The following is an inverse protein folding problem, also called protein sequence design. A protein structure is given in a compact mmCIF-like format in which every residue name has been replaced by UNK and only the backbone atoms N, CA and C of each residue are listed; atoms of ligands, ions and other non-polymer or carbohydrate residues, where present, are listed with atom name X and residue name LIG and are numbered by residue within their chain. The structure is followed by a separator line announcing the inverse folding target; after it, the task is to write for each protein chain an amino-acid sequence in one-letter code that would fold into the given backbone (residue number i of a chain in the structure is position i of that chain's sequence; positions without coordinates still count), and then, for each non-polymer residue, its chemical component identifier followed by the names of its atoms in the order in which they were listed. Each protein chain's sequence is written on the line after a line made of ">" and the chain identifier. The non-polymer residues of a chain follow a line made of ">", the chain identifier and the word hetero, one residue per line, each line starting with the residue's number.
data_IF_939647903718
#
_entry.id   IF_939647903718
#
_cell.length_a   1.000
_cell.length_b   1.000
_cell.length_c   1.000
_cell.angle_alpha   90.00
_cell.angle_beta   90.00
_cell.angle_gamma   90.00
#
_symmetry.space_group_name_H-M   'P 1'
#
loop_
_entity.id
_entity.type
_entity.pdbx_description
1 polymer ?
#
# COMPACT_ATOMS: atom_id res chain seq x y z
N UNK A 1 -5.45 6.98 10.54
CA UNK A 1 -5.91 8.37 9.50
C UNK A 1 -6.69 9.52 9.89
N UNK A 2 -7.38 9.79 11.07
CA UNK A 2 -7.83 10.75 11.77
C UNK A 2 -6.79 11.71 11.80
N UNK A 3 -5.57 11.79 12.61
CA UNK A 3 -4.71 12.04 12.57
C UNK A 3 -3.73 13.24 11.89
N UNK A 4 -4.43 12.01 10.62
CA UNK A 4 -3.48 12.64 9.18
C UNK A 4 -3.74 14.29 8.70
N UNK A 5 -2.99 15.29 8.45
CA UNK A 5 -3.43 16.94 7.99
C UNK A 5 -3.63 16.86 6.89
N UNK A 6 -4.38 17.64 6.09
CA UNK A 6 -4.85 17.96 4.99
C UNK A 6 -2.95 18.17 4.37
N UNK A 7 -2.64 17.59 3.20
CA UNK A 7 -1.65 18.36 2.00
C UNK A 7 -2.02 18.24 0.38
N UNK A 8 -0.59 18.50 -0.19
CA UNK A 8 -1.00 18.77 -1.37
C UNK A 8 -1.56 19.88 -1.95
N UNK A 9 -1.04 20.40 -3.11
CA UNK A 9 -1.12 21.78 -3.60
C UNK A 9 -2.48 22.12 -3.89
N UNK A 10 -3.79 21.33 -4.16
CA UNK A 10 -4.56 21.48 -4.84
C UNK A 10 -5.92 21.59 -3.23
N UNK A 11 -5.32 21.64 -1.78
CA UNK A 11 -5.93 21.16 -0.60
C UNK A 11 -6.96 22.26 -0.47
N UNK A 12 -6.85 23.83 -1.12
CA UNK A 12 -7.35 24.87 -1.07
C UNK A 12 -8.50 24.97 -2.18
N UNK A 13 -8.36 24.15 -3.41
CA UNK A 13 -9.12 24.31 -4.51
C UNK A 13 -10.45 23.56 -4.26
N UNK A 14 -11.28 24.66 -3.97
CA UNK A 14 -12.73 24.36 -3.54
C UNK A 14 -13.35 23.94 -4.43
N UNK A 15 -13.60 24.35 -5.89
CA UNK A 15 -14.23 23.62 -7.10
C UNK A 15 -14.05 22.21 -6.92
N UNK A 16 -12.53 21.76 -7.34
CA UNK A 16 -12.17 20.20 -7.16
C UNK A 16 -12.73 19.53 -5.96
N UNK A 17 -13.02 20.19 -4.74
CA UNK A 17 -13.00 19.61 -3.39
C UNK A 17 -14.92 19.36 -3.28
N UNK A 18 -15.61 19.97 -4.11
CA UNK A 18 -17.12 20.34 -4.33
C UNK A 18 -17.27 19.20 -5.03
N UNK A 19 -16.58 19.14 -6.26
CA UNK A 19 -16.66 18.23 -7.43
C UNK A 19 -16.48 16.69 -6.66
N UNK A 20 -15.28 16.61 -5.69
CA UNK A 20 -14.93 15.04 -5.25
C UNK A 20 -16.17 14.63 -4.05
N UNK A 21 -16.63 16.09 -3.52
CA UNK A 21 -17.78 15.74 -2.33
C UNK A 21 -19.17 14.80 -3.18
N UNK A 22 -19.30 15.75 -4.37
CA UNK A 22 -20.30 15.52 -4.75
C UNK A 22 -20.48 14.09 -5.75
N UNK A 23 -19.44 13.97 -6.22
CA UNK A 23 -18.94 12.71 -6.77
C UNK A 23 -19.29 11.47 -5.66
N UNK A 24 -18.66 11.51 -4.42
CA UNK A 24 -18.83 10.82 -3.37
C UNK A 24 -20.57 10.72 -2.81
N UNK A 25 -20.68 11.67 -2.93
CA UNK A 25 -22.39 11.78 -2.27
C UNK A 25 -23.47 10.87 -3.32
N UNK A 26 -23.34 10.98 -4.87
CA UNK A 26 -23.99 10.57 -5.83
C UNK A 26 -22.80 10.55 -7.07
N UNK A 27 -22.58 9.33 -6.99
CA UNK A 27 -21.55 9.28 -8.75
C UNK A 27 -22.71 9.47 -9.78
N UNK A 28 -21.65 10.13 -10.79
CA UNK A 28 -22.25 9.66 -12.25
C UNK A 28 -22.63 8.80 -12.76
N UNK A 29 -23.45 8.76 -14.06
CA UNK A 29 -23.24 7.20 -14.75
C UNK A 29 -21.59 7.37 -15.51
N UNK A 30 -21.09 8.44 -15.71
CA UNK A 30 -19.46 8.35 -16.81
C UNK A 30 -18.39 7.52 -15.14
N UNK A 31 -19.33 8.22 -13.93
CA UNK A 31 -17.74 7.74 -13.06
C UNK A 31 -17.78 6.40 -12.18
N UNK A 32 -16.40 6.00 -12.55
CA UNK A 32 -16.30 4.58 -12.17
C UNK A 32 -15.89 4.52 -11.08
N UNK A 33 -17.02 3.27 -10.59
CA UNK A 33 -16.54 3.70 -8.60
C UNK A 33 -16.03 1.97 -8.35
N UNK A 34 -15.31 1.97 -8.09
CA UNK A 34 -14.79 0.99 -7.88
C UNK A 34 -14.73 0.79 -5.64
N UNK A 35 -14.65 -0.32 -5.42
CA UNK A 35 -14.65 -0.66 -3.71
C UNK A 35 -13.79 -1.88 -3.18
N UNK A 36 -12.46 -1.71 -2.62
CA UNK A 36 -12.40 -2.88 -1.60
C UNK A 36 -13.69 -3.60 -1.17
N UNK A 37 -13.38 -5.23 -1.32
CA UNK A 37 -14.33 -6.41 -1.17
C UNK A 37 -14.86 -5.84 0.40
N UNK A 38 -16.03 -5.89 0.91
CA UNK A 38 -16.60 -5.50 2.01
C UNK A 38 -16.43 -4.05 2.37
N UNK A 39 -16.40 -3.20 1.90
CA UNK A 39 -16.35 -1.61 1.38
C UNK A 39 -17.56 -0.94 1.38
N UNK A 40 -18.51 -0.43 2.33
CA UNK A 40 -19.47 0.09 1.46
C UNK A 40 -19.29 0.96 -0.02
N UNK A 41 -20.03 1.73 -0.78
CA UNK A 41 -19.94 2.22 -1.56
C UNK A 41 -20.75 3.52 -1.46
N UNK A 42 -21.79 3.94 -0.44
CA UNK A 42 -22.29 4.93 -0.51
C UNK A 42 -22.21 6.54 -0.05
N UNK A 43 -22.59 6.96 0.14
CA UNK A 43 -22.25 8.26 0.55
C UNK A 43 -21.50 8.12 1.46
N UNK A 44 -20.74 9.78 2.51
CA UNK A 44 -19.96 9.64 3.67
C UNK A 44 -20.53 9.28 4.68
N UNK A 45 -20.32 8.31 5.88
CA UNK A 45 -20.80 7.89 6.99
C UNK A 45 -20.63 9.04 8.56
N UNK A 46 -19.48 10.14 7.83
CA UNK A 46 -19.68 11.30 9.20
C UNK A 46 -19.02 12.32 8.14
N UNK A 47 -18.50 13.42 8.34
CA UNK A 47 -18.04 14.77 7.99
C UNK A 47 -16.91 14.46 7.49
N UNK A 48 -16.43 14.28 5.98
CA UNK A 48 -14.93 13.84 5.40
C UNK A 48 -14.21 14.77 5.82
N UNK A 49 -13.22 14.19 5.92
CA UNK A 49 -11.51 14.94 6.50
C UNK A 49 -10.45 14.84 5.10
N UNK A 50 -10.44 15.86 4.77
CA UNK A 50 -9.74 16.18 3.39
C UNK A 50 -7.97 15.69 4.09
N UNK A 51 -7.39 14.54 3.67
CA UNK A 51 -5.84 14.31 3.63
C UNK A 51 -5.04 14.53 2.77
N UNK A 52 -5.69 14.76 1.02
CA UNK A 52 -4.63 15.16 0.11
C UNK A 52 -5.48 15.67 -1.20
N UNK A 53 -4.96 16.71 -1.75
CA UNK A 53 -5.56 17.19 -3.24
C UNK A 53 -4.01 17.55 -4.16
N UNK A 54 -3.84 16.69 -4.79
CA UNK A 54 -3.05 17.35 -5.34
C UNK A 54 -3.09 16.67 -7.10
N UNK A 55 -1.85 16.95 -7.67
CA UNK A 55 -1.61 16.31 -9.46
C UNK A 55 -1.05 15.14 -8.87
N UNK A 56 -1.30 14.66 -9.55
CA UNK A 56 -0.46 13.09 -9.88
C UNK A 56 -0.25 12.30 -10.79
N UNK A 57 0.89 12.71 -11.49
CA UNK A 57 1.02 12.16 -12.91
C UNK A 57 0.18 12.67 -13.91
N UNK A 58 -0.66 12.25 -14.16
CA UNK A 58 -2.05 13.03 -15.09
C UNK A 58 -3.19 13.16 -14.68
N UNK A 59 -3.66 12.95 -13.35
CA UNK A 59 -4.48 13.26 -12.39
C UNK A 59 -4.53 14.12 -11.44
N UNK A 60 -5.38 15.04 -11.20
CA UNK A 60 -5.89 15.25 -9.43
C UNK A 60 -6.79 14.44 -8.83
N UNK A 61 -6.13 14.44 -7.57
CA UNK A 61 -6.67 13.16 -6.94
C UNK A 61 -6.87 14.14 -5.39
N UNK A 62 -7.90 13.50 -5.39
CA UNK A 62 -8.53 13.79 -3.68
C UNK A 62 -8.55 13.03 -3.04
N UNK A 63 -7.90 12.73 -1.57
CA UNK A 63 -7.74 11.48 -0.70
C UNK A 63 -9.02 12.43 0.30
N UNK A 64 -10.05 11.64 0.84
CA UNK A 64 -11.00 12.15 1.85
C UNK A 64 -11.34 10.81 2.73
N UNK A 65 -11.27 10.78 3.82
CA UNK A 65 -11.81 10.15 5.15
C UNK A 65 -12.68 10.42 5.56
N UNK A 66 -14.03 9.57 6.05
CA UNK A 66 -15.15 9.31 6.62
C UNK A 66 -15.04 9.08 8.44
N UNK A 67 -14.14 8.75 8.94
CA UNK A 67 -13.87 8.03 10.04
C UNK A 67 -13.87 6.86 9.88
N UNK A 68 -14.49 5.76 8.65
CA UNK A 68 -14.62 4.81 8.76
C UNK A 68 -14.13 3.96 7.56
N UNK A 69 -13.86 4.97 6.41
CA UNK A 69 -13.13 4.74 5.02
C UNK A 69 -12.63 5.43 4.14
N UNK A 70 -11.77 5.41 4.00
CA UNK A 70 -10.93 6.28 2.75
C UNK A 70 -12.01 6.53 1.21
N UNK A 71 -11.71 7.53 0.46
CA UNK A 71 -12.53 7.76 -0.61
C UNK A 71 -11.36 8.50 -1.53
N UNK A 72 -11.09 7.75 -2.28
CA UNK A 72 -9.98 8.26 -3.45
C UNK A 72 -10.56 9.29 -4.46
N UNK A 73 -10.73 10.14 -4.77
CA UNK A 73 -11.20 10.55 -6.24
C UNK A 73 -10.37 11.01 -7.28
N UNK A 74 -10.50 10.67 -8.08
CA UNK A 74 -9.53 10.91 -9.38
C UNK A 74 -10.20 11.46 -10.47
N UNK A 75 -9.64 12.79 -11.13
CA UNK A 75 -10.06 13.06 -12.56
C UNK A 75 -8.81 13.20 -13.35
N UNK A 76 -9.19 13.39 -14.73
CA UNK A 76 -7.94 14.21 -15.70
C UNK A 76 -7.77 15.71 -15.27
N UNK A 77 -6.56 15.80 -15.35
CA UNK A 77 -6.11 17.14 -15.80
C UNK A 77 -6.84 18.07 -16.75
N UNK A 78 -7.11 17.31 -17.87
CA UNK A 78 -8.15 18.12 -18.57
C UNK A 78 -9.72 17.26 -19.08
N UNK A 79 -10.56 17.99 -18.54
CA UNK A 79 -12.34 17.18 -19.08
C UNK A 79 -12.21 16.71 -16.88
N UNK A 80 -13.36 16.02 -17.49
CA UNK A 80 -14.09 15.35 -16.08
C UNK A 80 -14.34 13.88 -16.40
N UNK A 81 -14.04 14.00 -17.90
CA UNK A 81 -14.63 12.59 -18.15
C UNK A 81 -13.48 10.97 -17.99
N UNK A 82 -14.12 10.39 -17.31
CA UNK A 82 -13.45 9.13 -16.94
C UNK A 82 -13.02 9.22 -15.30
N UNK A 83 -13.33 10.04 -14.74
CA UNK A 83 -13.41 10.43 -13.21
C UNK A 83 -13.33 9.26 -12.83
N UNK A 84 -12.79 8.37 -11.73
CA UNK A 84 -12.52 6.95 -10.75
C UNK A 84 -12.88 7.47 -9.16
N UNK A 85 -13.66 6.63 -8.15
CA UNK A 85 -13.63 6.82 -7.07
C UNK A 85 -13.87 5.14 -6.60
N UNK A 86 -12.87 5.78 -5.84
CA UNK A 86 -12.32 4.12 -5.25
C UNK A 86 -12.65 4.18 -3.48
N UNK A 87 -13.11 3.04 -2.98
CA UNK A 87 -13.18 3.23 -1.40
C UNK A 87 -12.18 2.17 -0.98
N UNK A 88 -11.59 2.09 0.21
CA UNK A 88 -11.03 1.19 0.94
C UNK A 88 -11.81 1.28 2.12
N UNK A 89 -11.64 0.27 2.95
CA UNK A 89 -12.13 0.22 4.34
C UNK A 89 -11.10 0.63 5.63
N UNK A 90 -11.36 1.24 6.13
CA UNK A 90 -9.77 1.41 7.42
C UNK A 90 -10.46 1.83 8.56
N UNK A 91 -11.25 1.28 8.96
CA UNK A 91 -11.78 0.96 10.83
C UNK A 91 -11.08 0.12 11.26
N UNK A 92 -10.71 1.26 12.58
CA UNK A 92 -9.23 0.17 13.51
C UNK A 92 -7.80 0.20 12.84
N UNK A 93 -7.77 0.69 12.12
CA UNK A 93 -6.46 0.92 11.56
C UNK A 93 -5.65 1.62 12.35
N UNK A 94 -4.06 0.78 12.52
CA UNK A 94 -3.27 1.35 13.10
C UNK A 94 -2.32 2.13 12.56
N UNK A 95 -1.37 2.00 13.45
CA UNK A 95 -0.42 3.13 13.11
C UNK A 95 0.46 2.77 11.89
N UNK A 96 0.32 1.11 11.47
CA UNK A 96 1.00 0.20 10.35
C UNK A 96 0.42 0.21 9.19
N UNK A 97 -1.02 -0.08 9.41
CA UNK A 97 -1.89 0.44 8.30
C UNK A 97 -2.51 1.71 8.06
N UNK A 98 -1.80 2.40 8.81
CA UNK A 98 -2.41 3.98 8.63
C UNK A 98 -1.04 4.37 8.01
N UNK A 99 0.05 3.95 7.67
CA UNK A 99 1.66 4.45 7.03
C UNK A 99 1.50 5.00 5.42
N UNK A 100 0.78 4.03 4.69
CA UNK A 100 0.55 5.12 3.28
C UNK A 100 -0.88 4.65 2.31
N UNK A 101 -1.00 5.54 1.63
CA UNK A 101 -2.51 5.50 0.79
C UNK A 101 -2.02 5.76 -0.45
N UNK A 102 -2.73 4.56 -1.77
CA UNK A 102 -2.08 5.25 -3.11
C UNK A 102 -2.71 6.19 -3.56
N UNK A 103 -2.00 7.12 -4.34
CA UNK A 103 -2.93 8.26 -4.93
C UNK A 103 -3.00 7.85 -6.55
N UNK A 104 -1.92 6.96 -7.18
CA UNK A 104 -2.09 6.77 -8.21
C UNK A 104 -1.66 5.48 -8.69
N UNK A 105 -1.88 4.87 -10.01
CA UNK A 105 -1.37 3.67 -11.03
C UNK A 105 -1.23 4.26 -12.11
N UNK A 106 0.28 4.22 -12.80
CA UNK A 106 0.47 5.01 -14.24
C UNK A 106 1.43 4.22 -14.78
N UNK A 107 1.64 3.97 -16.27
CA UNK A 107 2.85 3.22 -16.45
C UNK A 107 3.48 2.29 -15.89
N UNK A 108 2.97 1.51 -15.24
CA UNK A 108 3.44 0.41 -14.37
C UNK A 108 3.89 0.54 -12.89
N UNK A 109 3.87 1.82 -12.44
CA UNK A 109 4.16 2.64 -11.67
C UNK A 109 3.13 2.69 -10.51
N UNK A 110 3.40 2.73 -9.11
CA UNK A 110 2.22 3.54 -8.13
C UNK A 110 3.19 4.76 -7.23
N UNK A 111 2.39 5.78 -7.00
CA UNK A 111 2.74 6.80 -6.23
C UNK A 111 2.25 6.39 -4.95
N UNK A 112 2.36 6.74 -3.36
CA UNK A 112 1.85 6.93 -2.16
C UNK A 112 1.86 8.25 -1.41
N UNK A 113 0.77 8.40 -0.93
CA UNK A 113 1.11 9.47 0.21
C UNK A 113 1.44 8.80 1.41
N UNK A 114 2.37 9.28 2.05
CA UNK A 114 2.85 8.19 3.33
C UNK A 114 2.05 8.86 4.56
N UNK A 115 1.55 8.60 5.57
CA UNK A 115 1.86 8.81 6.76
C UNK A 115 2.53 10.47 7.26
N UNK A 116 2.43 11.01 8.08
CA UNK A 116 3.18 12.58 8.58
C UNK A 116 4.09 12.02 9.72
N UNK A 117 4.33 10.46 9.95
CA UNK A 117 5.42 10.63 10.48
C UNK A 117 6.43 9.87 9.92
N UNK A 118 6.10 9.53 8.34
CA UNK A 118 6.38 8.59 7.89
C UNK A 118 8.25 9.67 7.75
N UNK A 119 9.38 8.93 7.90
CA UNK A 119 10.85 9.81 8.07
C UNK A 119 11.49 9.65 6.38
N UNK A 120 10.97 8.41 6.00
CA UNK A 120 11.96 7.89 4.64
C UNK A 120 11.22 6.79 4.29
N UNK A 121 11.49 7.07 2.92
CA UNK A 121 10.46 5.47 1.94
C UNK A 121 11.81 5.08 1.35
N UNK A 122 11.42 3.84 0.83
CA UNK A 122 12.36 3.17 0.48
C UNK A 122 11.60 1.83 -0.80
N UNK A 123 12.35 1.15 -1.71
CA UNK A 123 11.64 0.35 -2.63
C UNK A 123 12.70 -0.92 -2.36
N UNK A 124 12.23 -1.98 -1.85
CA UNK A 124 13.13 -3.58 -1.47
C UNK A 124 12.16 -4.19 -2.84
N UNK A 125 13.09 -5.08 -3.62
CA UNK A 125 12.43 -6.38 -4.15
C UNK A 125 12.03 -7.61 -2.84
N UNK A 126 11.13 -8.15 -2.80
CA UNK A 126 10.84 -9.18 -1.34
C UNK A 126 11.50 -10.39 -1.61
N UNK A 127 11.79 -10.85 -3.25
CA UNK A 127 12.33 -11.52 -3.68
C UNK A 127 13.91 -12.24 -3.65
N UNK A 128 14.68 -10.90 -3.28
CA UNK A 128 16.03 -11.06 -3.23
C UNK A 128 16.49 -10.51 -1.67
N UNK A 129 16.06 -11.32 -0.34
CA UNK A 129 15.83 -10.55 0.73
C UNK A 129 17.60 -10.40 0.97
N UNK A 130 18.73 -9.97 0.42
CA UNK A 130 20.19 -9.50 0.68
C UNK A 130 20.35 -8.20 -0.30
N UNK A 131 19.03 -7.93 -1.27
CA UNK A 131 19.29 -7.14 -1.80
C UNK A 131 18.88 -5.27 -0.96
N UNK A 132 19.56 -4.56 -1.39
CA UNK A 132 19.60 -2.86 -0.71
C UNK A 132 18.00 -2.24 -0.83
N UNK A 133 17.52 -1.47 -0.14
CA UNK A 133 16.93 -0.78 -0.12
C UNK A 133 17.04 0.49 -1.08
N UNK A 134 16.57 1.27 -2.38
CA UNK A 134 16.62 2.17 -3.07
C UNK A 134 15.85 3.03 -2.63
N UNK A 135 16.58 3.79 -1.96
CA UNK A 135 15.89 5.30 -1.21
C UNK A 135 14.59 5.99 -2.17
N UNK A 136 13.09 6.15 -2.06
CA UNK A 136 12.39 7.21 -2.59
C UNK A 136 12.01 8.56 -1.92
N UNK A 137 12.05 9.10 -3.26
CA UNK A 137 12.02 10.90 -2.49
C UNK A 137 10.50 10.84 -2.24
N UNK A 138 11.01 11.60 -1.01
CA UNK A 138 9.60 12.26 -0.49
C UNK A 138 8.96 14.02 -0.81
N UNK A 139 7.90 13.87 -1.70
CA UNK A 139 7.92 15.14 -1.77
C UNK A 139 6.44 15.75 -1.06
N UNK A 140 6.33 16.48 0.04
CA UNK A 140 5.12 16.79 1.02
C UNK A 140 4.30 15.48 1.35
N UNK A 141 5.18 14.26 1.56
CA UNK A 141 4.99 12.53 1.96
C UNK A 141 4.39 12.33 0.85
N UNK A 142 4.50 12.98 -0.48
CA UNK A 142 4.47 11.86 -1.89
C UNK A 142 5.30 11.36 -2.38
N UNK A 143 5.83 9.84 -2.63
CA UNK A 143 6.74 8.81 -3.03
C UNK A 143 6.87 9.66 -4.46
N UNK A 144 8.21 9.39 -4.90
CA UNK A 144 8.51 9.23 -6.17
C UNK A 144 7.92 7.88 -6.64
N UNK A 145 7.72 7.93 -7.66
CA UNK A 145 7.19 6.44 -8.16
C UNK A 145 8.09 4.83 -8.04
N UNK A 146 7.14 3.70 -7.66
CA UNK A 146 7.41 2.53 -7.50
C UNK A 146 7.14 1.75 -8.45
N UNK A 147 7.97 1.17 -8.67
CA UNK A 147 7.25 0.05 -9.65
C UNK A 147 6.30 -0.80 -8.80
N UNK A 148 4.88 -0.88 -9.28
CA UNK A 148 3.66 -1.46 -8.92
C UNK A 148 3.66 -2.92 -9.22
N UNK A 149 3.68 -3.97 -8.07
CA UNK A 149 3.82 -5.14 -8.23
C UNK A 149 2.42 -5.66 -9.34
N UNK A 150 1.16 -5.22 -8.36
CA UNK A 150 -0.26 -4.95 -8.95
C UNK A 150 0.03 -4.77 -10.33
N UNK A 151 0.49 -3.88 -11.04
CA UNK A 151 -0.02 -3.83 -12.52
C UNK A 151 1.09 -4.64 -13.71
N UNK A 152 2.10 -5.35 -12.91
CA UNK A 152 3.53 -6.13 -13.82
C UNK A 152 2.35 -7.29 -14.48
N UNK A 153 2.35 -8.18 -15.93
CA UNK A 153 2.16 -8.49 -16.32
C UNK A 153 3.59 -9.58 -16.44
N UNK A 154 3.02 -11.40 -16.65
CA UNK A 154 3.89 -12.45 -17.21
C UNK A 154 4.80 -13.35 -15.63
N UNK A 155 5.45 -13.65 -15.88
CA UNK A 155 5.95 -14.14 -14.54
C UNK A 155 6.73 -13.42 -13.44
N UNK A 156 6.77 -13.79 -12.47
CA UNK A 156 7.28 -13.04 -11.03
C UNK A 156 8.71 -13.20 -10.90
N UNK A 157 9.33 -12.35 -11.46
CA UNK A 157 10.61 -12.40 -11.54
C UNK A 157 11.27 -11.36 -9.96
N UNK A 158 10.53 -10.29 -9.54
CA UNK A 158 10.83 -9.50 -8.96
C UNK A 158 9.30 -9.14 -8.45
N UNK A 159 9.13 -8.80 -6.94
CA UNK A 159 7.88 -7.93 -6.03
C UNK A 159 8.47 -6.89 -5.24
N UNK A 160 8.12 -6.02 -5.84
CA UNK A 160 8.58 -4.67 -5.48
C UNK A 160 7.75 -3.91 -4.05
N UNK A 161 8.55 -3.62 -2.71
CA UNK A 161 7.55 -3.71 -1.67
C UNK A 161 8.21 -2.39 -1.40
N UNK A 162 7.08 -1.13 -0.94
CA UNK A 162 7.47 -0.18 -0.01
C UNK A 162 8.37 -0.62 1.24
N UNK A 163 8.95 -0.12 2.01
CA UNK A 163 9.83 -0.02 2.50
C UNK A 163 9.04 1.82 3.30
N UNK A 164 8.77 1.33 4.40
CA UNK A 164 9.16 2.80 5.02
C UNK A 164 9.03 2.72 6.52
N UNK A 165 9.79 3.92 6.73
CA UNK A 165 10.15 4.10 8.65
C UNK A 165 10.14 5.39 9.33
N UNK A 166 9.45 5.00 10.34
CA UNK A 166 9.19 6.51 11.39
C UNK A 166 10.01 6.30 12.85
N UNK A 167 9.78 6.40 13.33
CA UNK A 167 10.26 7.26 15.02
C UNK A 167 9.82 5.39 15.80
N UNK A 168 8.98 4.47 15.13
CA UNK A 168 9.07 3.35 16.20
C UNK A 168 9.87 2.14 15.25
N UNK A 169 9.97 2.17 13.92
CA UNK A 169 10.79 1.18 13.19
C UNK A 169 10.51 1.57 11.57
N UNK A 170 10.86 0.21 11.19
CA UNK A 170 10.94 0.05 9.49
C UNK A 170 9.34 -0.89 9.21
N UNK A 171 9.08 -0.70 7.88
CA UNK A 171 7.83 -1.54 8.19
C UNK A 171 7.81 -1.66 6.63
N UNK A 172 7.21 -2.77 5.85
CA UNK A 172 6.87 -3.34 4.71
C UNK A 172 5.69 -2.74 4.71
N UNK A 173 5.09 -2.48 3.24
CA UNK A 173 3.51 -2.47 2.69
C UNK A 173 3.63 -2.70 1.14
N UNK A 174 2.79 -3.51 0.92
CA UNK A 174 2.80 -4.51 -0.89
C UNK A 174 1.66 -3.62 -1.39
N UNK A 175 1.91 -3.40 -2.80
CA UNK A 175 0.50 -3.02 -3.58
C UNK A 175 -0.04 -4.46 -4.16
N UNK A 176 -1.72 -4.54 -3.36
CA UNK A 176 -1.81 -5.55 -3.95
C UNK A 176 -3.84 -5.34 -4.95
N UNK A 177 -3.27 -4.01 -5.42
CA UNK A 177 -4.92 -3.54 -6.44
C UNK A 177 -5.52 -2.38 -5.36
N UNK A 178 -5.80 -2.80 -4.09
CA UNK A 178 -6.23 -1.76 -3.48
C UNK A 178 -5.75 -0.11 -3.06
N UNK A 179 -6.61 0.75 -2.23
CA UNK A 179 -6.11 1.61 -2.59
C UNK A 179 -5.43 1.96 -0.96
N UNK A 180 -5.39 1.44 -0.17
CA UNK A 180 -4.65 1.08 0.88
C UNK A 180 -3.52 -0.10 0.78
N UNK A 181 -2.77 -0.07 0.70
CA UNK A 181 -1.66 -1.06 1.20
C UNK A 181 -1.86 -2.13 1.97
N UNK A 182 -1.38 -3.19 1.61
CA UNK A 182 -1.51 -4.62 2.70
C UNK A 182 -0.27 -4.20 3.52
N UNK A 183 -0.30 -4.55 4.63
CA UNK A 183 1.39 -4.43 5.94
C UNK A 183 1.38 -5.70 6.03
N UNK A 184 3.21 -6.20 6.04
CA UNK A 184 3.77 -7.71 5.54
C UNK A 184 4.32 -7.42 7.00
N UNK A 185 3.73 -8.75 7.71
CA UNK A 185 4.59 -9.26 8.57
C UNK A 185 5.14 -10.82 9.09
N UNK A 186 5.82 -10.63 9.81
CA UNK A 186 6.67 -12.04 9.78
C UNK A 186 6.59 -12.52 11.26
N UNK A 187 6.50 -14.23 11.73
CA UNK A 187 6.01 -14.38 12.74
C UNK A 187 4.92 -15.13 12.86
N UNK A 188 5.19 -15.98 14.23
CA UNK A 188 3.60 -16.91 14.78
C UNK A 188 2.53 -16.24 14.79
N UNK A 189 1.30 -16.87 13.98
CA UNK A 189 0.25 -16.71 14.91
C UNK A 189 -0.45 -15.71 16.24
N UNK A 190 -0.31 -14.65 16.37
CA UNK A 190 -0.76 -13.99 17.47
C UNK A 190 0.62 -13.49 17.68
N UNK A 191 1.84 -13.37 17.26
CA UNK A 191 3.04 -12.49 17.24
C UNK A 191 3.58 -12.22 16.55
N UNK A 192 2.91 -11.67 15.62
CA UNK A 192 3.76 -11.34 13.90
C UNK A 192 4.62 -9.85 14.52
N UNK A 193 5.71 -9.81 13.91
CA UNK A 193 6.78 -8.72 13.67
C UNK A 193 6.79 -8.42 12.42
N UNK A 194 7.49 -6.98 12.30
CA UNK A 194 7.87 -6.15 11.24
C UNK A 194 8.46 -7.18 10.30
N UNK A 195 8.25 -7.40 9.33
CA UNK A 195 9.31 -8.17 7.88
C UNK A 195 10.35 -7.39 7.63
N UNK A 196 10.53 -6.19 7.89
CA UNK A 196 11.63 -5.79 7.45
C UNK A 196 13.19 -6.12 7.99
N UNK A 197 13.43 -7.12 9.18
CA UNK A 197 14.36 -7.41 9.39
C UNK A 197 15.03 -8.84 8.78
N UNK A 198 15.97 -9.07 9.01
CA UNK A 198 17.25 -9.92 8.00
C UNK A 198 16.36 -11.41 7.80
N UNK A 199 15.64 -12.01 8.55
CA UNK A 199 15.17 -12.99 9.09
C UNK A 199 14.00 -13.32 8.24
N UNK A 200 13.04 -11.91 8.60
CA UNK A 200 11.97 -11.97 8.50
C UNK A 200 11.72 -11.91 6.50
N UNK A 201 12.79 -10.87 6.55
CA UNK A 201 13.14 -11.14 4.77
C UNK A 201 13.45 -12.17 4.29
N UNK A 202 14.11 -13.02 4.55
CA UNK A 202 14.22 -14.77 4.26
C UNK A 202 13.26 -15.41 4.57
N UNK A 203 12.71 -15.37 5.26
CA UNK A 203 11.04 -16.23 5.02
C UNK A 203 10.27 -15.64 4.07
N UNK A 204 10.00 -14.14 3.67
CA UNK A 204 9.65 -14.23 2.94
C UNK A 204 9.89 -14.26 1.44
N UNK A 205 11.15 -14.46 1.12
CA UNK A 205 11.47 -14.37 -0.35
C UNK A 205 10.83 -15.73 -0.84
N UNK A 206 10.79 -16.34 -0.57
CA UNK A 206 10.19 -17.73 -1.26
C UNK A 206 8.53 -17.78 -1.30
N UNK A 207 8.35 -17.07 -0.89
CA UNK A 207 6.46 -16.29 -0.70
C UNK A 207 6.15 -15.26 -1.75
N UNK A 208 7.39 -14.52 -1.75
CA UNK A 208 6.83 -13.19 -2.46
C UNK A 208 6.14 -13.09 -3.78
N UNK A 209 6.29 -14.03 -4.60
CA UNK A 209 5.25 -13.93 -5.77
C UNK A 209 3.94 -14.64 -5.44
N UNK A 210 3.71 -15.27 -4.31
CA UNK A 210 2.33 -15.91 -3.97
C UNK A 210 1.49 -14.78 -3.69
N UNK A 211 1.59 -13.96 -3.08
CA UNK A 211 1.12 -12.39 -3.00
C UNK A 211 0.01 -11.83 -4.47
N UNK A 212 0.87 -12.53 -5.30
CA UNK A 212 -0.12 -12.36 -6.62
C UNK A 212 -1.81 -12.73 -6.51
N UNK A 213 -2.04 -14.43 -5.59
CA UNK A 213 -3.41 -14.81 -5.00
C UNK A 213 -4.01 -13.81 -4.59
N UNK A 214 -3.80 -12.66 -3.72
CA UNK A 214 -4.36 -12.08 -2.54
C UNK A 214 -4.71 -10.55 -3.74
N UNK A 215 -4.34 -10.60 -5.08
CA UNK A 215 -5.08 -9.34 -5.21
C UNK A 215 -6.25 -8.82 -5.30
N UNK A 216 -6.44 -7.80 -5.10
CA UNK A 216 -8.09 -7.18 -4.76
C UNK A 216 -8.54 -7.77 -3.79
N UNK A 217 -8.28 -8.39 -2.80
CA UNK A 217 -9.39 -9.30 -1.87
C UNK A 217 -9.44 -9.16 -0.64
N UNK A 218 -9.10 -7.79 -0.56
CA UNK A 218 -9.59 -6.91 0.54
C UNK A 218 -8.36 -7.22 1.81
N UNK A 219 -7.05 -7.45 1.47
CA UNK A 219 -6.41 -7.75 2.07
C UNK A 219 -5.42 -6.90 3.09
N UNK A 220 -5.36 -6.61 4.29
CA UNK A 220 -5.04 -5.43 4.90
C UNK A 220 -3.57 -5.89 5.78
N UNK A 221 -3.01 -6.70 6.33
CA UNK A 221 -2.28 -7.55 6.46
C UNK A 221 -1.64 -9.20 5.83
N UNK A 222 -0.59 -9.23 5.40
CA UNK A 222 -0.47 -10.64 5.16
C UNK A 222 0.76 -11.36 6.15
N UNK A 223 0.91 -12.43 7.09
CA UNK A 223 1.74 -12.77 7.96
C UNK A 223 2.40 -13.88 7.54
N UNK A 224 3.92 -14.31 6.74
CA UNK A 224 4.91 -15.06 6.80
C UNK A 224 5.31 -15.84 7.92
N UNK A 225 5.36 -17.36 7.92
CA UNK A 225 5.34 -17.72 9.25
C UNK A 225 5.73 -19.25 9.05
N UNK A 226 6.88 -19.68 9.62
CA UNK A 226 7.66 -21.04 9.67
C UNK A 226 6.45 -21.97 10.98
N UNK A 227 5.61 -22.90 10.30
CA UNK A 227 4.88 -23.56 10.33
C UNK A 227 5.68 -24.84 11.38
N UNK A 228 6.12 -25.36 10.15
CA UNK A 228 7.18 -26.78 10.60
C UNK A 228 8.36 -26.69 9.67
N UNK A 229 9.70 -26.80 10.91
CA UNK A 229 11.01 -27.53 10.20
C UNK A 229 11.23 -28.52 10.58
N UNK A 230 12.00 -29.60 8.87
CA UNK A 230 12.28 -30.61 9.41
C UNK A 230 13.54 -30.99 9.09
N UNK A 231 14.70 -31.64 9.55
CA UNK A 231 15.64 -31.84 8.40
C UNK A 231 16.10 -32.79 7.77
N UNK A 232 16.60 -31.82 6.43
CA UNK A 232 16.74 -33.05 5.32
C UNK A 232 17.38 -33.89 5.91
N UNK A 233 17.14 -35.66 5.49
CA UNK A 233 17.73 -36.76 5.68
C UNK A 233 18.56 -36.94 4.09
N UNK A 234 20.58 -36.66 5.27
CA UNK A 234 21.22 -36.86 3.99
C UNK A 234 22.52 -35.94 4.66
N UNK A 235 22.44 -35.31 5.63
CA UNK A 235 23.21 -33.94 5.95
C UNK A 235 24.39 -35.18 6.95
N UNK A 236 25.05 -36.70 6.26
CA UNK A 236 25.76 -36.74 7.13
C UNK A 236 26.95 -36.39 7.25
N UNK A 237 27.63 -36.41 8.19
CA UNK A 237 28.82 -35.96 8.41
C UNK A 237 29.93 -35.93 7.81
N UNK A 238 30.10 -34.87 7.01
CA UNK A 238 32.12 -35.37 6.57
C UNK A 238 32.41 -34.90 7.66
N UNK A 239 33.39 -35.51 8.75
CA UNK A 239 34.31 -35.95 9.92
C UNK A 239 33.93 -36.95 10.73
N UNK A 240 35.14 -37.68 10.47
CA UNK A 240 35.39 -38.89 11.48
C UNK A 240 36.25 -40.16 10.60
N UNK A 241 37.35 -39.78 10.98
CA UNK A 241 38.29 -40.58 10.39
C UNK A 241 38.70 -41.81 11.23
N UNK A 242 38.91 -42.94 11.19
CA UNK A 242 39.70 -43.75 12.02
C UNK A 242 39.78 -45.23 10.99
N UNK A 243 40.64 -45.82 9.95
CA UNK A 243 42.31 -46.01 10.18
C UNK A 243 42.84 -46.52 9.20
#
# INVERSE_FOLDING_TARGET
>A
FSVWPARGGLADDEALLRRALAVWARPGERVQVSATPGTPSGGPAGPPQLLYAGEVDNARVVILHDGLRIARYAEPKEGAEGAALDFARVDGAGRAEASAVVLGRADGNVRYLTAPWVRSAGERDLRDPDAGTMDLTLTDGVTSPLASPALRPGACTSWNVLQLTDGTGTRLVTDLGEVVPAHLTAGRPGAPREASGAEALRTWAPYACSLTAMRSAGVRSVNAWAFAEQPLPGASAAGGGAG
#
